data_IF_637229600932
#
_entry.id   IF_637229600932
#
_cell.length_a   1.000
_cell.length_b   1.000
_cell.length_c   1.000
_cell.angle_alpha   90.00
_cell.angle_beta   90.00
_cell.angle_gamma   90.00
#
_symmetry.space_group_name_H-M   'P 1'
#
loop_
_entity.id
_entity.type
_entity.pdbx_description
1 polymer ?
#
# COMPACT_ATOMS: atom_id res chain seq x y z
N UNK A 1 -2.20 -20.20 -11.57
CA UNK A 1 -1.25 -19.23 -11.46
C UNK A 1 -2.06 -18.24 -11.47
N UNK A 2 -1.43 -17.26 -10.51
CA UNK A 2 -1.57 -15.93 -10.33
C UNK A 2 -1.05 -14.53 -11.56
N UNK A 3 -2.08 -14.06 -12.46
CA UNK A 3 -1.89 -12.87 -12.76
C UNK A 3 -1.92 -11.41 -11.92
N UNK A 4 -0.26 -11.32 -11.91
CA UNK A 4 0.37 -9.83 -11.15
C UNK A 4 0.19 -8.65 -11.76
N UNK A 5 -0.09 -7.56 -11.70
CA UNK A 5 0.23 -6.23 -11.87
C UNK A 5 1.45 -5.28 -11.34
N UNK A 6 2.04 -5.06 -11.65
CA UNK A 6 3.67 -3.86 -11.16
C UNK A 6 3.03 -2.49 -11.61
N UNK A 7 1.79 -1.52 -11.13
CA UNK A 7 2.02 -0.20 -11.11
C UNK A 7 3.21 0.69 -10.49
N UNK A 8 3.63 0.67 -11.81
CA UNK A 8 5.19 1.69 -11.55
C UNK A 8 4.11 3.17 -11.50
N UNK A 9 3.86 3.52 -10.37
CA UNK A 9 3.23 4.43 -9.84
C UNK A 9 4.01 5.97 -9.56
N UNK A 10 4.22 6.86 -10.21
CA UNK A 10 4.52 8.43 -9.34
C UNK A 10 4.15 8.74 -8.62
N UNK A 11 3.53 8.80 -7.48
CA UNK A 11 2.62 9.70 -6.84
C UNK A 11 2.91 11.33 -6.84
N UNK A 12 2.44 12.09 -6.95
CA UNK A 12 2.33 13.71 -6.78
C UNK A 12 3.04 13.77 -4.98
N UNK A 13 3.88 14.81 -4.94
CA UNK A 13 3.96 14.20 -3.27
C UNK A 13 3.60 15.07 -2.41
N UNK A 14 2.87 14.48 -1.22
CA UNK A 14 1.88 14.89 -0.40
C UNK A 14 0.27 14.99 -0.78
N UNK A 15 0.25 14.70 -2.06
CA UNK A 15 -1.21 15.11 -2.82
C UNK A 15 -2.11 13.95 -2.42
N UNK A 16 -2.80 13.36 -1.17
CA UNK A 16 -2.72 12.04 -1.05
C UNK A 16 -4.23 11.96 -1.94
N UNK A 17 -5.24 12.79 -2.40
CA UNK A 17 -6.43 12.77 -2.72
C UNK A 17 -6.33 12.54 -4.07
N UNK A 18 -5.52 13.25 -4.60
CA UNK A 18 -5.34 13.28 -6.52
C UNK A 18 -4.73 11.55 -7.18
N UNK A 19 -3.83 11.21 -5.90
CA UNK A 19 -2.90 9.79 -5.92
C UNK A 19 -3.96 9.11 -5.82
N UNK A 20 -4.94 8.98 -4.62
CA UNK A 20 -6.35 8.00 -4.96
C UNK A 20 -6.86 8.27 -5.78
N UNK A 21 -7.74 9.43 -6.32
CA UNK A 21 -8.53 9.33 -7.59
C UNK A 21 -7.38 8.45 -8.60
N UNK A 22 -6.67 9.30 -9.56
CA UNK A 22 -5.08 8.24 -9.96
C UNK A 22 -5.29 6.43 -9.70
N UNK A 23 -5.26 6.39 -8.38
CA UNK A 23 -5.74 4.82 -8.26
C UNK A 23 -6.62 4.09 -8.86
N UNK A 24 -7.77 4.77 -8.82
CA UNK A 24 -8.80 4.52 -9.28
C UNK A 24 -9.26 4.38 -10.59
N UNK A 25 -8.25 4.60 -11.35
CA UNK A 25 -8.15 5.08 -12.80
C UNK A 25 -7.84 3.78 -13.07
N UNK A 26 -6.87 3.30 -12.40
CA UNK A 26 -5.55 2.48 -12.73
C UNK A 26 -6.41 1.25 -12.67
N UNK A 27 -7.27 0.99 -11.62
CA UNK A 27 -8.02 0.40 -11.20
C UNK A 27 -9.07 0.05 -12.05
N UNK A 28 -9.52 1.27 -12.88
CA UNK A 28 -11.06 0.84 -13.97
C UNK A 28 -10.17 0.18 -15.06
N UNK A 29 -8.55 0.77 -15.92
CA UNK A 29 -7.98 0.29 -16.70
C UNK A 29 -7.91 -0.99 -16.80
N UNK A 30 -7.25 -1.32 -15.80
CA UNK A 30 -7.22 -2.88 -15.28
C UNK A 30 -7.93 -3.84 -15.42
N UNK A 31 -9.06 -3.39 -14.71
CA UNK A 31 -10.43 -3.86 -14.85
C UNK A 31 -11.28 -4.43 -16.51
N UNK A 32 -10.55 -3.28 -17.39
CA UNK A 32 -11.26 -3.29 -18.71
C UNK A 32 -10.29 -4.61 -19.54
N UNK A 33 -9.17 -5.08 -19.27
CA UNK A 33 -8.33 -5.88 -19.90
C UNK A 33 -8.85 -7.10 -20.02
N UNK A 34 -8.46 -7.43 -21.17
CA UNK A 34 -9.78 -9.04 -21.39
C UNK A 34 -8.80 -10.29 -20.34
N UNK A 35 -7.98 -10.10 -19.76
CA UNK A 35 -7.55 -10.94 -18.66
C UNK A 35 -6.93 -10.38 -17.42
N UNK A 36 -8.14 -9.66 -16.64
CA UNK A 36 -7.81 -8.52 -15.32
C UNK A 36 -6.46 -9.18 -14.72
N UNK A 37 -5.58 -8.19 -13.86
CA UNK A 37 -4.88 -8.82 -12.78
C UNK A 37 -5.62 -9.38 -11.65
N UNK A 38 -4.92 -10.23 -11.03
CA UNK A 38 -5.61 -10.49 -9.43
C UNK A 38 -5.31 -10.34 -8.45
N UNK A 39 -3.80 -9.64 -9.05
CA UNK A 39 -3.38 -9.35 -7.65
C UNK A 39 -2.63 -8.08 -8.00
N UNK A 40 -2.36 -6.56 -7.87
CA UNK A 40 -1.90 -5.43 -8.13
C UNK A 40 -0.85 -4.77 -7.17
N UNK A 41 0.37 -4.64 -6.90
CA UNK A 41 1.16 -4.14 -6.22
C UNK A 41 1.73 -2.83 -6.54
N UNK A 42 2.01 -1.80 -5.80
CA UNK A 42 2.42 -0.47 -5.53
C UNK A 42 3.58 -0.29 -5.42
N UNK A 43 3.78 0.61 -5.51
CA UNK A 43 5.39 1.04 -4.45
C UNK A 43 5.32 1.86 -3.10
N UNK A 44 6.32 1.43 -2.65
CA UNK A 44 6.76 2.46 -1.02
C UNK A 44 6.07 3.93 -1.35
N UNK A 45 5.17 4.16 0.13
CA UNK A 45 4.58 5.18 0.31
C UNK A 45 3.56 6.18 -1.35
N UNK A 46 3.26 4.98 -1.65
CA UNK A 46 2.36 5.25 -2.86
C UNK A 46 1.58 6.44 -3.34
N UNK A 47 0.66 6.43 -2.15
CA UNK A 47 -0.24 7.27 -2.45
C UNK A 47 0.20 8.70 -1.63
N UNK A 48 1.60 8.90 -1.20
CA UNK A 48 1.95 10.35 -0.42
C UNK A 48 3.13 10.88 -0.94
N UNK A 49 4.15 9.60 -1.98
CA UNK A 49 5.30 10.21 -2.25
C UNK A 49 6.39 9.69 -0.99
N UNK A 50 7.39 9.51 -0.83
CA UNK A 50 8.62 9.44 0.48
C UNK A 50 8.86 10.91 0.80
N UNK A 51 8.61 10.65 2.05
CA UNK A 51 9.14 12.03 2.27
C UNK A 51 10.18 11.88 3.61
N UNK A 52 11.15 12.81 3.00
CA UNK A 52 12.80 12.85 4.12
C UNK A 52 12.84 13.92 5.08
N UNK A 53 12.03 14.94 4.51
CA UNK A 53 12.12 16.03 5.64
C UNK A 53 10.90 16.37 6.44
N UNK A 54 10.81 15.21 6.78
CA UNK A 54 8.91 15.66 7.69
C UNK A 54 7.78 15.97 6.72
N UNK A 55 6.34 15.81 7.63
CA UNK A 55 5.35 15.94 6.53
C UNK A 55 4.72 14.23 6.53
N UNK A 56 5.49 13.51 6.66
CA UNK A 56 4.91 12.01 6.78
C UNK A 56 3.85 12.00 7.64
N UNK A 57 3.56 12.69 9.34
CA UNK A 57 2.83 12.46 10.30
C UNK A 57 1.40 13.57 9.27
N UNK A 58 1.47 14.01 9.24
CA UNK A 58 0.20 14.73 8.13
C UNK A 58 -0.88 14.34 7.57
N UNK A 59 0.25 13.21 6.97
CA UNK A 59 -0.26 12.17 5.87
C UNK A 59 -0.90 10.80 6.29
N UNK A 60 -0.25 10.48 7.76
CA UNK A 60 -0.61 9.45 7.81
C UNK A 60 -1.79 8.82 8.03
N UNK A 61 -1.87 7.53 7.82
CA UNK A 61 -3.58 7.29 8.21
C UNK A 61 -3.31 5.86 8.54
N UNK A 62 -4.54 5.47 9.38
CA UNK A 62 -4.54 3.97 10.18
C UNK A 62 -4.77 2.82 8.67
N UNK A 63 -4.60 1.63 8.88
CA UNK A 63 -4.17 0.94 8.33
C UNK A 63 -6.02 0.53 7.52
N UNK A 64 -7.31 1.05 8.62
CA UNK A 64 -8.53 0.78 8.09
C UNK A 64 -8.94 2.03 7.54
N UNK A 65 -8.76 3.44 7.44
CA UNK A 65 -9.14 4.36 6.73
C UNK A 65 -8.22 4.19 5.12
N UNK A 66 -7.29 3.58 5.26
CA UNK A 66 -6.68 3.38 3.95
C UNK A 66 -7.81 2.19 3.29
N UNK A 67 -7.85 1.07 3.89
CA UNK A 67 -8.74 0.13 3.41
C UNK A 67 -9.63 0.71 2.87
N UNK A 68 -10.37 1.82 3.81
CA UNK A 68 -12.01 1.71 3.11
C UNK A 68 -11.68 2.92 2.07
N UNK A 69 -10.93 3.86 1.63
CA UNK A 69 -10.58 4.34 1.10
C UNK A 69 -10.26 3.88 -0.43
N UNK A 70 -9.51 2.81 -0.71
CA UNK A 70 -9.44 2.14 -1.47
C UNK A 70 -10.37 0.97 -1.96
N UNK A 71 -11.30 0.52 -0.97
CA UNK A 71 -12.46 -0.17 -1.19
C UNK A 71 -13.75 0.98 -2.00
N UNK A 72 -13.46 2.15 -1.49
CA UNK A 72 -14.19 2.61 -2.39
C UNK A 72 -13.99 3.06 -3.73
N UNK A 73 -12.69 3.70 -3.87
CA UNK A 73 -12.36 4.01 -5.40
C UNK A 73 -12.48 2.26 -6.16
N UNK A 74 -12.41 0.80 -5.66
CA UNK A 74 -12.13 -0.01 -6.31
C UNK A 74 -13.74 -0.49 -6.66
N UNK A 75 -14.68 0.17 -5.28
CA UNK A 75 -16.25 0.39 -6.48
C UNK A 75 -16.51 0.90 -7.31
N UNK A 76 -15.79 2.67 -7.41
CA UNK A 76 -16.11 3.53 -7.80
C UNK A 76 -16.10 2.97 -9.58
N UNK A 77 -14.59 2.44 -9.38
CA UNK A 77 -13.70 1.99 -10.69
C UNK A 77 -14.75 1.07 -11.64
N UNK A 78 -15.44 0.16 -11.03
CA UNK A 78 -16.12 -1.47 -11.25
C UNK A 78 -15.07 -2.82 -11.42
N UNK A 79 -14.38 -2.51 -11.49
CA UNK A 79 -12.97 -3.99 -11.37
C UNK A 79 -13.66 -4.73 -10.78
N UNK A 80 -13.28 -6.10 -11.21
CA UNK A 80 -13.68 -7.29 -10.47
C UNK A 80 -12.69 -7.64 -9.43
N UNK A 81 -13.39 -8.33 -7.94
CA UNK A 81 -12.39 -8.72 -7.07
C UNK A 81 -10.81 -8.60 -7.51
N UNK A 82 -10.06 -8.37 -7.11
CA UNK A 82 -8.53 -8.21 -6.84
C UNK A 82 -7.93 -8.09 -5.45
N UNK A 83 -6.40 -8.24 -5.70
CA UNK A 83 -5.80 -8.22 -4.52
C UNK A 83 -4.40 -6.96 -4.65
N UNK A 84 -4.61 -6.25 -3.59
CA UNK A 84 -3.91 -5.33 -3.40
C UNK A 84 -2.68 -5.53 -2.62
N UNK A 85 -1.20 -5.11 -2.83
CA UNK A 85 -0.15 -4.68 -1.65
C UNK A 85 0.16 -3.24 -2.20
N UNK A 86 0.23 -2.60 -1.28
CA UNK A 86 0.63 -0.72 -1.03
C UNK A 86 1.43 -0.37 0.00
N UNK A 87 2.09 0.29 -0.50
CA UNK A 87 2.74 1.25 0.87
C UNK A 87 2.43 2.67 1.14
N UNK A 88 2.04 2.80 2.22
CA UNK A 88 2.09 3.80 2.91
C UNK A 88 2.44 4.17 4.63
N UNK A 89 2.55 5.85 4.67
CA UNK A 89 2.43 6.39 6.10
C UNK A 89 1.85 5.44 7.26
N UNK A 90 1.62 4.92 8.07
CA UNK A 90 0.82 4.32 8.99
C UNK A 90 0.88 5.26 9.99
N UNK A 91 0.00 5.65 11.09
CA UNK A 91 -0.21 5.49 12.41
C UNK A 91 -0.79 4.36 13.18
N UNK A 92 0.00 3.89 13.56
CA UNK A 92 -0.58 2.52 14.79
C UNK A 92 0.11 2.88 15.86
N UNK A 93 -1.01 2.46 16.91
CA UNK A 93 -0.87 2.73 18.60
C UNK A 93 0.57 3.97 18.54
N UNK A 94 -0.53 5.58 17.56
CA UNK A 94 0.45 6.87 18.33
C UNK A 94 1.36 7.05 17.77
N UNK A 95 2.16 5.87 17.10
CA UNK A 95 3.31 5.86 16.56
C UNK A 95 3.36 5.62 15.28
N UNK A 96 4.32 6.75 14.22
CA UNK A 96 4.33 6.60 12.74
C UNK A 96 5.24 5.52 12.06
N UNK A 97 4.86 4.94 11.33
CA UNK A 97 5.73 3.74 10.76
C UNK A 97 5.13 4.25 8.74
N UNK A 98 6.65 3.79 8.57
CA UNK A 98 6.48 3.29 6.68
C UNK A 98 6.07 1.92 6.95
N UNK A 99 4.89 1.54 6.44
CA UNK A 99 4.00 0.49 6.18
C UNK A 99 3.84 -0.07 4.92
N UNK A 100 3.39 -1.25 5.06
CA UNK A 100 2.99 -2.07 3.36
C UNK A 100 1.66 -2.33 3.88
N UNK A 101 0.54 -2.65 3.19
CA UNK A 101 -0.74 -3.21 3.23
C UNK A 101 -1.13 -4.26 2.67
N UNK A 102 -1.35 -5.67 2.86
CA UNK A 102 -1.76 -6.47 1.80
C UNK A 102 -3.26 -6.69 2.09
N UNK A 103 -4.36 -5.99 0.89
CA UNK A 103 -5.96 -6.62 1.22
C UNK A 103 -6.52 -7.31 -0.09
N UNK A 104 -7.69 -7.32 0.14
CA UNK A 104 -8.48 -7.94 -0.76
C UNK A 104 -9.59 -7.21 -1.33
N UNK A 105 -9.80 -6.90 -2.23
CA UNK A 105 -10.97 -5.40 -2.76
C UNK A 105 -11.91 -6.34 -3.67
N UNK A 106 -12.83 -6.11 -3.39
CA UNK A 106 -14.34 -6.66 -3.67
C UNK A 106 -14.77 -7.77 -3.61
N UNK A 107 -15.82 -8.40 -3.75
CA UNK A 107 -16.32 -9.97 -3.02
C UNK A 107 -16.19 -9.69 -2.10
N UNK A 108 -16.66 -11.06 -1.38
CA UNK A 108 -17.24 -11.72 0.09
C UNK A 108 -16.03 -11.70 0.92
N UNK A 109 -15.04 -11.90 -0.05
CA UNK A 109 -14.07 -11.59 0.97
C UNK A 109 -13.15 -10.46 1.28
N UNK A 110 -14.15 -9.34 1.24
CA UNK A 110 -12.98 -8.02 0.77
C UNK A 110 -12.26 -7.54 2.67
N UNK A 111 -11.64 -7.35 2.19
CA UNK A 111 -10.59 -6.95 3.84
C UNK A 111 -8.75 -6.95 3.70
N UNK A 112 -8.58 -6.21 5.22
CA UNK A 112 -7.23 -6.87 5.19
C UNK A 112 -6.78 -8.10 5.62
N UNK A 113 -5.74 -8.12 5.36
CA UNK A 113 -5.26 -9.37 5.05
C UNK A 113 -3.99 -9.32 5.87
N UNK A 114 -2.96 -8.26 5.81
CA UNK A 114 -1.72 -8.26 6.41
C UNK A 114 -1.61 -6.67 6.42
N UNK A 115 -0.36 -6.29 7.20
CA UNK A 115 0.10 -4.86 7.47
C UNK A 115 1.61 -5.25 8.35
N UNK A 116 2.05 -4.53 7.32
CA UNK A 116 3.53 -5.11 7.53
C UNK A 116 4.50 -3.78 7.77
N UNK A 117 4.64 -3.56 8.69
CA UNK A 117 6.12 -2.40 9.15
C UNK A 117 7.40 -2.60 9.02
N UNK A 118 7.99 -1.74 7.91
CA UNK A 118 9.07 -1.79 7.87
C UNK A 118 9.88 -2.05 8.97
N UNK A 119 10.75 -2.67 8.59
CA UNK A 119 12.11 -3.31 9.70
C UNK A 119 13.49 -2.36 9.76
N UNK A 120 14.05 -2.41 8.82
CA UNK A 120 15.28 -1.86 8.05
C UNK A 120 15.15 -0.71 7.90
N UNK A 121 15.46 0.30 8.78
CA UNK A 121 14.94 1.77 8.20
C UNK A 121 16.51 2.15 7.60
N UNK A 122 16.75 2.96 6.50
CA UNK A 122 17.58 3.76 5.75
C UNK A 122 18.42 4.96 7.02
N UNK A 123 19.40 4.88 7.37
CA UNK A 123 20.37 6.10 7.91
C UNK A 123 21.38 6.56 6.90
N UNK A 124 21.62 6.16 5.73
CA UNK A 124 23.07 6.61 4.97
C UNK A 124 22.17 7.48 3.90
N UNK A 125 23.39 8.25 3.54
CA UNK A 125 23.06 9.54 2.39
C UNK A 125 21.85 10.26 2.68
N UNK A 126 21.26 10.25 1.79
CA UNK A 126 20.05 11.02 2.07
C UNK A 126 18.74 11.05 2.68
N UNK A 127 18.88 9.73 3.55
CA UNK A 127 17.85 8.47 4.15
C UNK A 127 18.10 8.94 5.37
N UNK A 128 17.12 9.25 5.81
CA UNK A 128 17.25 9.48 7.66
C UNK A 128 15.59 9.27 8.19
N UNK A 129 15.72 7.77 7.68
CA UNK A 129 14.08 7.59 8.39
C UNK A 129 13.86 7.64 9.28
N UNK A 130 14.99 6.77 10.40
CA UNK A 130 14.88 7.01 11.68
C UNK A 130 14.69 8.21 12.64
N UNK A 131 14.45 9.05 12.08
CA UNK A 131 14.39 10.40 12.75
C UNK A 131 12.59 10.29 12.55
N UNK A 132 12.12 9.99 11.39
CA UNK A 132 10.68 10.47 11.09
C UNK A 132 9.45 9.24 11.87
N UNK A 133 10.23 8.01 11.55
CA UNK A 133 9.51 6.61 11.44
C UNK A 133 9.96 5.65 12.62
N UNK A 134 8.90 5.08 13.27
CA UNK A 134 9.00 4.42 14.03
C UNK A 134 9.86 2.85 13.18
N UNK A 135 10.61 2.09 13.34
CA UNK A 135 11.37 0.46 13.12
C UNK A 135 10.34 -0.21 13.46
N UNK A 136 9.70 -1.32 12.60
CA UNK A 136 8.85 -2.91 12.81
C UNK A 136 9.61 -3.46 13.76
N UNK A 137 8.86 -4.35 14.26
CA UNK A 137 9.80 -5.41 14.68
C UNK A 137 9.63 -6.88 14.54
N UNK A 138 8.92 -7.52 13.26
CA UNK A 138 9.06 -8.63 12.71
C UNK A 138 8.55 -8.13 11.31
N UNK A 139 9.33 -9.40 10.36
CA UNK A 139 8.51 -9.65 9.33
C UNK A 139 7.99 -11.01 9.76
N UNK A 140 6.80 -11.35 9.00
CA UNK A 140 5.81 -12.23 8.85
C UNK A 140 5.05 -12.90 7.95
N UNK A 141 5.18 -13.85 7.49
CA UNK A 141 4.76 -14.30 6.30
C UNK A 141 3.08 -14.58 6.94
N UNK A 142 2.20 -14.16 5.56
CA UNK A 142 0.41 -14.59 6.07
C UNK A 142 -0.05 -15.22 5.40
N UNK A 143 -1.13 -15.70 4.53
CA UNK A 143 -1.85 -16.87 4.00
C UNK A 143 -2.66 -15.62 3.16
N UNK A 144 -2.84 -16.17 1.71
CA UNK A 144 -3.68 -15.35 1.05
C UNK A 144 -3.97 -16.65 -0.07
N UNK A 145 -5.19 -16.37 -0.72
CA UNK A 145 -5.71 -16.65 -1.58
C UNK A 145 -4.88 -17.81 -2.94
N UNK A 146 -3.56 -17.01 -2.79
CA UNK A 146 -2.75 -17.35 -4.03
C UNK A 146 -1.84 -18.24 -3.10
N UNK A 147 -1.51 -18.90 -1.79
CA UNK A 147 -0.33 -19.31 -0.91
C UNK A 147 0.22 -18.17 0.15
N UNK A 148 1.26 -19.06 0.82
CA UNK A 148 2.01 -18.08 1.63
C UNK A 148 3.00 -17.16 1.21
N UNK A 149 2.68 -15.27 1.41
CA UNK A 149 3.14 -14.65 1.84
C UNK A 149 3.93 -13.57 2.48
N UNK A 150 4.42 -12.88 2.02
CA UNK A 150 5.29 -11.78 3.09
C UNK A 150 5.26 -10.39 2.35
N UNK A 151 5.69 -9.16 2.87
CA UNK A 151 5.85 -8.13 2.23
C UNK A 151 6.79 -8.05 3.19
N UNK A 152 8.26 -7.17 1.97
CA UNK A 152 9.19 -6.49 2.20
C UNK A 152 8.64 -5.16 1.72
N UNK A 153 9.51 -3.86 2.55
CA UNK A 153 9.67 -2.49 2.03
C UNK A 153 11.07 -2.19 2.16
N UNK A 154 11.98 -2.07 0.49
CA UNK A 154 13.00 -1.57 0.34
C UNK A 154 14.37 -2.62 0.82
N UNK A 155 14.81 -1.72 2.17
CA UNK A 155 15.78 -2.93 2.73
C UNK A 155 15.51 -3.80 3.77
N UNK A 156 14.12 -4.22 3.52
CA UNK A 156 13.65 -5.07 4.21
C UNK A 156 14.23 -6.49 4.03
#
# INVERSE_FOLDING_TARGET
>A
MVRLAIAQFKPGKGNYAENLTRLGAIFADLGRRPEPPQLVVLPETALTGYFVEGGARELALTAGTLFEDLAAQHRASGAPPLDLAVGFYEVWRHRLYNSALYASLGGPDAGIRHVHRKVFLPTYGVFDEERFVEAGHEVRAFDTRWGRAALLICED
#
